data_IF_611611523480
#
_entry.id   IF_611611523480
#
_cell.length_a   1.000
_cell.length_b   1.000
_cell.length_c   1.000
_cell.angle_alpha   90.00
_cell.angle_beta   90.00
_cell.angle_gamma   90.00
#
_symmetry.space_group_name_H-M   'P 1'
#
loop_
_entity.id
_entity.type
_entity.pdbx_description
1 polymer ?
#
# COMPACT_ATOMS: atom_id res chain seq x y z
N UNK A 1 -17.48 -16.45 21.63
CA UNK A 1 -16.50 -17.39 21.17
C UNK A 1 -16.15 -17.61 20.10
N UNK A 2 -15.21 -17.62 19.42
CA UNK A 2 -15.62 -18.01 17.87
C UNK A 2 -15.42 -19.47 17.09
N UNK A 3 -15.65 -19.38 16.13
CA UNK A 3 -15.72 -20.35 15.82
C UNK A 3 -14.49 -21.57 15.27
N UNK A 4 -14.51 -22.87 15.81
CA UNK A 4 -13.42 -23.34 15.24
C UNK A 4 -13.12 -24.39 14.35
N UNK A 5 -11.83 -23.95 13.68
CA UNK A 5 -11.21 -24.89 12.51
C UNK A 5 -9.88 -26.06 13.20
N UNK A 6 -10.47 -26.92 12.76
CA UNK A 6 -9.23 -28.30 12.73
C UNK A 6 -8.51 -28.60 12.08
N UNK A 7 -7.39 -28.63 12.05
CA UNK A 7 -6.68 -29.08 10.96
C UNK A 7 -5.89 -30.72 11.41
N UNK A 8 -5.62 -30.70 9.94
CA UNK A 8 -5.56 -32.62 9.87
C UNK A 8 -3.98 -32.54 10.54
N UNK A 9 -3.92 -34.06 10.53
CA UNK A 9 -2.84 -34.35 11.79
C UNK A 9 -1.27 -34.23 10.56
N UNK A 10 -0.31 -33.65 11.58
CA UNK A 10 1.25 -32.93 10.72
C UNK A 10 0.71 -31.83 10.14
N UNK A 11 -0.15 -30.97 9.83
CA UNK A 11 -0.77 -29.94 9.12
C UNK A 11 -0.49 -28.41 9.63
N UNK A 12 0.43 -28.67 10.73
CA UNK A 12 0.34 -27.55 11.69
C UNK A 12 1.69 -26.71 12.02
N UNK A 13 3.10 -27.49 11.21
CA UNK A 13 4.21 -26.86 11.59
C UNK A 13 4.69 -25.91 10.57
N UNK A 14 3.63 -25.08 9.78
CA UNK A 14 3.65 -23.81 9.41
C UNK A 14 3.03 -22.97 10.43
N UNK A 15 2.23 -22.86 10.89
CA UNK A 15 1.42 -21.94 11.88
C UNK A 15 2.63 -22.31 13.00
N UNK A 16 2.83 -23.37 13.49
CA UNK A 16 4.17 -23.50 14.51
C UNK A 16 5.29 -22.29 14.53
N UNK A 17 5.38 -22.30 13.16
CA UNK A 17 6.78 -21.23 12.55
C UNK A 17 5.82 -19.74 12.60
N UNK A 18 4.75 -19.75 13.01
CA UNK A 18 4.46 -17.98 12.84
C UNK A 18 3.98 -17.53 11.34
N UNK A 19 3.64 -18.83 10.28
CA UNK A 19 3.31 -18.63 8.78
C UNK A 19 2.06 -18.14 9.05
N UNK A 20 1.47 -16.18 8.31
CA UNK A 20 0.26 -15.86 9.14
C UNK A 20 -0.65 -16.53 7.55
N UNK A 21 -0.23 -17.65 6.74
CA UNK A 21 -1.31 -18.19 6.15
C UNK A 21 -1.48 -19.59 6.69
N UNK A 22 -2.92 -20.02 6.58
CA UNK A 22 -3.57 -21.38 6.33
C UNK A 22 -4.12 -21.78 4.97
N UNK A 23 -3.50 -22.38 4.24
CA UNK A 23 -3.74 -23.25 3.28
C UNK A 23 -5.48 -24.10 3.29
N UNK A 24 -6.17 -24.08 2.59
CA UNK A 24 -7.13 -25.11 2.30
C UNK A 24 -7.28 -26.47 2.76
N UNK A 25 -6.15 -27.08 2.14
CA UNK A 25 -5.59 -27.95 2.19
C UNK A 25 -5.25 -28.99 3.44
N UNK A 26 -4.83 -28.06 4.40
CA UNK A 26 -4.66 -28.16 5.80
C UNK A 26 -5.75 -28.67 6.95
N UNK A 27 -6.79 -28.14 6.40
CA UNK A 27 -8.12 -28.19 7.17
C UNK A 27 -8.79 -29.46 7.31
N UNK A 28 -9.06 -30.33 7.93
CA UNK A 28 -9.92 -31.10 8.46
C UNK A 28 -11.68 -30.54 8.26
N UNK A 29 -11.92 -30.85 7.45
CA UNK A 29 -13.55 -30.50 7.24
C UNK A 29 -14.26 -31.71 7.55
N UNK A 30 -14.01 -32.31 7.98
CA UNK A 30 -15.30 -33.27 8.41
C UNK A 30 -15.02 -33.02 10.06
N UNK A 31 -14.14 -32.45 10.71
CA UNK A 31 -13.93 -31.99 12.16
C UNK A 31 -14.28 -30.60 12.17
N UNK A 32 -14.61 -29.73 11.39
CA UNK A 32 -15.01 -28.30 10.89
C UNK A 32 -16.44 -28.17 10.66
N UNK A 33 -17.17 -26.91 11.18
CA UNK A 33 -18.05 -26.66 10.61
C UNK A 33 -17.79 -25.37 9.84
N UNK A 34 -18.36 -25.22 8.62
CA UNK A 34 -17.86 -24.42 7.30
C UNK A 34 -17.97 -22.79 7.82
N UNK A 35 -16.91 -21.87 8.59
CA UNK A 35 -16.95 -20.71 8.77
C UNK A 35 -17.86 -19.94 7.54
N UNK A 36 -17.97 -18.57 7.90
CA UNK A 36 -18.60 -17.40 7.14
C UNK A 36 -17.35 -16.98 6.31
N UNK A 37 -17.31 -16.91 5.47
CA UNK A 37 -16.40 -15.72 4.52
C UNK A 37 -15.92 -14.25 4.75
N UNK A 38 -14.97 -14.03 5.63
CA UNK A 38 -14.19 -13.06 6.33
C UNK A 38 -14.65 -13.36 7.96
N UNK A 39 -15.22 -14.30 8.29
CA UNK A 39 -15.49 -14.51 10.02
C UNK A 39 -14.10 -14.72 10.70
N UNK A 40 -13.96 -14.00 11.59
CA UNK A 40 -12.99 -14.69 12.83
C UNK A 40 -13.09 -15.99 13.46
N UNK A 41 -12.02 -16.99 12.99
CA UNK A 41 -12.17 -18.32 13.79
C UNK A 41 -10.65 -18.16 14.47
N UNK A 42 -10.93 -19.65 15.83
CA UNK A 42 -9.53 -19.81 16.30
C UNK A 42 -9.37 -21.41 15.39
N UNK A 43 -7.44 -21.65 15.36
CA UNK A 43 -6.96 -22.63 14.72
C UNK A 43 -6.65 -23.66 15.54
N UNK A 44 -7.33 -24.89 15.43
CA UNK A 44 -6.50 -25.83 16.31
C UNK A 44 -5.77 -26.89 15.54
N UNK A 45 -4.82 -27.69 16.16
CA UNK A 45 -4.17 -28.47 15.89
C UNK A 45 -4.72 -29.69 16.26
N UNK A 46 -4.81 -31.15 15.41
CA UNK A 46 -5.66 -32.36 15.29
C UNK A 46 -5.76 -33.14 16.50
N UNK A 47 -4.87 -32.36 17.70
CA UNK A 47 -4.80 -33.06 19.26
C UNK A 47 -5.72 -31.85 19.78
N UNK A 48 -6.15 -30.74 19.81
CA UNK A 48 -6.51 -29.89 19.77
C UNK A 48 -6.08 -28.22 20.06
N UNK A 49 -4.62 -28.71 20.63
CA UNK A 49 -3.93 -26.97 20.78
C UNK A 49 -4.30 -26.27 19.99
N UNK A 50 -3.96 -25.02 20.50
CA UNK A 50 -4.55 -23.31 20.38
C UNK A 50 -3.35 -23.18 18.85
N UNK A 51 -3.21 -22.49 17.87
CA UNK A 51 -3.05 -22.22 17.08
C UNK A 51 -2.71 -20.72 16.26
N UNK A 52 -3.85 -20.33 16.53
CA UNK A 52 -3.70 -18.82 16.32
C UNK A 52 -5.27 -18.43 16.25
N UNK A 53 -5.68 -17.37 16.01
CA UNK A 53 -6.70 -16.69 15.35
C UNK A 53 -6.85 -15.83 13.98
N UNK A 54 -7.81 -15.72 12.91
CA UNK A 54 -7.47 -15.36 12.08
C UNK A 54 -8.89 -15.18 11.09
N UNK A 55 -9.01 -14.17 10.09
CA UNK A 55 -9.92 -14.25 9.19
C UNK A 55 -9.95 -15.48 8.09
N UNK A 56 -11.20 -16.36 8.31
CA UNK A 56 -11.40 -17.10 7.12
C UNK A 56 -11.67 -16.64 6.06
N UNK A 57 -11.25 -16.72 4.76
CA UNK A 57 -11.66 -17.07 3.26
C UNK A 57 -12.15 -17.97 2.54
N UNK A 58 -12.58 -17.92 1.86
CA UNK A 58 -13.21 -19.04 0.54
C UNK A 58 -11.68 -18.99 -0.42
N UNK A 59 -10.58 -19.76 -0.29
CA UNK A 59 -9.83 -19.45 -1.48
C UNK A 59 -8.53 -20.63 -1.24
N UNK A 60 -7.39 -20.74 -1.84
CA UNK A 60 -6.09 -21.39 -1.50
C UNK A 60 -5.73 -21.01 0.23
N UNK A 61 -5.66 -19.55 0.18
CA UNK A 61 -4.96 -19.33 1.28
C UNK A 61 -6.94 -19.24 2.53
N UNK A 62 -6.70 -19.90 3.10
CA UNK A 62 -8.30 -20.38 4.01
C UNK A 62 -8.11 -19.40 5.25
N UNK A 63 -7.22 -19.59 5.73
CA UNK A 63 -7.13 -18.31 6.99
C UNK A 63 -6.04 -17.61 7.13
N UNK A 64 -6.20 -16.23 7.10
CA UNK A 64 -5.21 -15.21 7.74
C UNK A 64 -5.33 -15.17 8.85
N UNK A 65 -3.93 -15.33 9.73
CA UNK A 65 -3.46 -15.28 10.96
C UNK A 65 -3.34 -13.78 11.44
N UNK A 66 -4.33 -13.66 12.36
CA UNK A 66 -3.91 -12.20 12.79
C UNK A 66 -3.52 -12.32 14.16
N UNK A 67 -3.09 -13.23 14.98
CA UNK A 67 -2.66 -13.78 16.02
C UNK A 67 -2.49 -15.05 16.32
N UNK A 68 -0.85 -14.77 17.09
CA UNK A 68 -0.65 -16.53 17.52
C UNK A 68 -0.96 -16.44 18.76
N UNK A 69 -1.19 -15.71 19.77
CA UNK A 69 -2.47 -15.78 20.82
C UNK A 69 -3.54 -15.74 21.20
N UNK A 70 -4.26 -16.27 22.04
CA UNK A 70 -5.86 -16.82 21.90
C UNK A 70 -6.02 -15.61 22.55
N UNK A 71 -6.35 -14.77 21.56
CA UNK A 71 -7.20 -13.37 21.91
C UNK A 71 -7.83 -12.92 20.97
N UNK A 72 -9.24 -12.02 21.27
CA UNK A 72 -10.35 -11.33 20.78
C UNK A 72 -9.65 -10.60 19.64
N UNK A 73 -10.02 -10.50 18.54
CA UNK A 73 -9.99 -9.30 17.53
C UNK A 73 -11.22 -8.36 17.66
N UNK A 74 -10.43 -7.49 18.40
CA UNK A 74 -11.44 -6.15 18.56
C UNK A 74 -10.74 -4.51 18.48
N UNK A 75 -11.23 -3.62 18.61
CA UNK A 75 -10.66 -2.32 18.46
C UNK A 75 -9.34 -2.20 19.28
N UNK A 76 -8.89 -3.04 20.49
CA UNK A 76 -8.32 -2.78 20.87
C UNK A 76 -6.97 -3.60 20.86
N UNK A 77 -7.29 -5.16 19.80
CA UNK A 77 -6.14 -5.77 18.81
C UNK A 77 -5.72 -4.78 17.85
N UNK A 78 -6.90 -4.18 17.16
CA UNK A 78 -6.21 -3.02 15.49
C UNK A 78 -5.74 -1.62 15.82
N UNK A 79 -5.80 -0.94 17.47
CA UNK A 79 -5.11 -0.08 17.87
C UNK A 79 -3.38 -0.35 17.95
N UNK A 80 -3.66 -1.54 18.78
CA UNK A 80 -2.13 -2.47 19.51
C UNK A 80 -1.49 -2.40 18.33
N UNK A 81 -1.71 -3.10 17.08
CA UNK A 81 -1.21 -3.73 15.77
C UNK A 81 -1.13 -1.98 14.94
N UNK A 82 -1.88 -1.31 14.83
CA UNK A 82 -1.55 -0.02 14.15
C UNK A 82 -0.28 0.66 14.62
N UNK A 83 -0.94 1.18 16.31
CA UNK A 83 0.23 1.73 16.68
C UNK A 83 1.77 1.02 16.80
N UNK A 84 2.00 -0.02 16.72
CA UNK A 84 3.53 -0.98 16.32
C UNK A 84 3.50 -0.06 15.56
N UNK A 85 2.40 -0.26 14.21
CA UNK A 85 2.97 -0.07 12.65
C UNK A 85 3.39 1.60 12.63
N UNK A 86 2.68 2.70 13.10
CA UNK A 86 3.47 3.63 13.56
C UNK A 86 4.43 4.06 14.14
N UNK A 87 4.67 3.28 15.27
CA UNK A 87 6.31 3.54 15.67
C UNK A 87 7.14 3.10 14.68
N UNK A 88 7.02 1.61 13.82
CA UNK A 88 8.01 1.16 13.52
C UNK A 88 8.89 2.15 12.16
N UNK A 89 7.60 3.12 11.67
CA UNK A 89 7.31 3.67 10.78
C UNK A 89 7.99 5.69 11.31
N UNK A 90 7.66 5.86 12.41
CA UNK A 90 8.41 6.84 12.72
C UNK A 90 10.05 6.61 13.37
N UNK A 91 10.42 5.46 14.06
CA UNK A 91 11.81 4.92 13.89
C UNK A 91 12.73 4.27 12.83
N UNK A 92 11.58 4.43 11.50
CA UNK A 92 12.19 3.89 10.63
C UNK A 92 12.69 5.92 9.72
N UNK A 93 12.44 6.91 10.42
CA UNK A 93 12.13 8.46 10.54
C UNK A 93 11.56 8.67 9.11
N UNK A 94 10.14 7.76 8.66
CA UNK A 94 9.05 8.48 7.49
C UNK A 94 8.57 9.09 8.08
N UNK A 95 8.45 9.30 9.00
CA UNK A 95 7.58 11.28 9.50
C UNK A 95 8.59 12.24 9.86
N UNK A 96 8.34 12.69 8.90
CA UNK A 96 9.62 14.27 8.79
C UNK A 96 8.61 15.35 8.56
N UNK A 97 9.30 16.18 9.05
CA UNK A 97 8.47 17.59 8.04
C UNK A 97 8.77 17.81 6.41
N UNK A 98 9.65 17.26 6.30
CA UNK A 98 10.27 16.96 4.86
C UNK A 98 9.45 15.79 3.92
N UNK A 99 8.90 14.83 4.89
CA UNK A 99 8.33 13.26 4.31
C UNK A 99 7.29 13.07 5.44
N UNK A 100 5.89 13.03 4.34
CA UNK A 100 4.57 12.45 4.72
C UNK A 100 4.05 12.17 3.62
N UNK A 101 4.88 10.77 2.87
CA UNK A 101 4.46 9.98 2.21
C UNK A 101 4.80 8.92 2.87
N UNK A 102 4.49 7.81 3.15
CA UNK A 102 4.36 6.36 3.32
C UNK A 102 3.89 5.48 3.68
N UNK A 103 3.95 4.06 3.86
CA UNK A 103 3.38 3.20 3.71
C UNK A 103 2.95 2.94 5.39
N UNK A 104 1.88 2.61 6.16
CA UNK A 104 1.65 2.58 7.18
C UNK A 104 1.48 1.40 7.82
N UNK A 105 0.64 0.66 6.67
CA UNK A 105 0.58 -1.06 6.90
C UNK A 105 1.00 -1.55 5.51
N UNK A 106 1.81 -2.80 6.23
CA UNK A 106 2.05 -3.44 5.17
C UNK A 106 1.81 -5.21 5.03
N UNK A 107 0.53 -5.19 5.10
CA UNK A 107 -0.12 -6.70 5.09
C UNK A 107 0.49 -7.70 6.50
N UNK A 108 0.78 -8.66 6.15
CA UNK A 108 1.26 -9.65 6.94
C UNK A 108 2.75 -9.28 7.66
N UNK A 109 3.42 -8.01 6.98
CA UNK A 109 4.34 -7.83 7.50
C UNK A 109 4.43 -7.07 8.73
N UNK A 110 3.33 -6.18 8.79
CA UNK A 110 2.76 -5.16 9.53
C UNK A 110 1.62 -6.14 10.99
N UNK A 111 1.69 -7.75 10.85
CA UNK A 111 0.67 -8.65 11.49
C UNK A 111 -0.75 -8.06 10.86
N UNK A 112 -0.96 -7.81 9.75
CA UNK A 112 -2.49 -7.18 9.53
C UNK A 112 -2.67 -8.06 7.90
N UNK A 113 -2.66 -9.38 7.73
CA UNK A 113 -2.93 -9.80 6.60
C UNK A 113 -3.88 -9.62 5.84
N UNK A 114 -3.56 -8.95 3.96
CA UNK A 114 -4.80 -8.25 3.89
C UNK A 114 -4.79 -7.11 4.23
N UNK A 115 -4.61 -6.21 4.85
CA UNK A 115 -4.34 -4.71 4.62
C UNK A 115 -3.27 -3.85 4.39
N UNK A 116 -3.47 -2.85 3.39
CA UNK A 116 -2.60 -1.95 3.16
C UNK A 116 -3.50 -0.54 3.60
N UNK A 117 -2.31 0.07 4.30
CA UNK A 117 -2.37 1.80 4.55
C UNK A 117 -1.51 2.43 3.90
N UNK A 118 -1.56 2.96 3.02
CA UNK A 118 -0.66 4.33 2.59
C UNK A 118 -1.37 5.52 3.11
N UNK A 119 -0.48 6.03 3.43
CA UNK A 119 -0.39 7.60 3.92
C UNK A 119 0.37 8.96 2.67
N UNK A 120 -0.45 9.96 3.02
CA UNK A 120 -0.40 10.63 1.58
C UNK A 120 -0.50 12.15 2.61
N UNK A 121 0.03 12.99 3.05
CA UNK A 121 -0.49 14.07 3.36
C UNK A 121 -1.09 13.99 5.02
N UNK A 122 -2.07 14.35 4.78
CA UNK A 122 -3.38 14.48 5.92
C UNK A 122 -4.45 13.09 5.78
N UNK A 123 -3.91 12.40 4.42
CA UNK A 123 -4.89 11.51 4.31
C UNK A 123 -4.63 10.28 3.96
N UNK A 124 -5.03 9.02 4.92
CA UNK A 124 -4.48 7.61 4.55
C UNK A 124 -5.47 6.88 3.77
N UNK A 125 -5.01 5.80 2.64
CA UNK A 125 -5.63 5.02 1.98
C UNK A 125 -5.74 3.81 2.43
N UNK A 126 -6.72 3.22 2.29
CA UNK A 126 -6.83 2.01 3.18
C UNK A 126 -7.44 1.01 1.70
N UNK A 127 -6.59 -0.02 2.14
CA UNK A 127 -7.30 -1.21 0.74
C UNK A 127 -7.18 -2.20 1.36
N UNK A 128 -8.36 -3.19 1.64
CA UNK A 128 -8.34 -4.56 1.93
C UNK A 128 -8.78 -5.29 0.77
N UNK A 129 -7.49 -6.23 0.68
CA UNK A 129 -6.89 -7.56 0.06
C UNK A 129 -7.56 -8.29 0.65
N UNK A 130 -8.26 -8.61 1.71
CA UNK A 130 -9.65 -9.90 2.24
C UNK A 130 -10.77 -9.28 2.66
N UNK A 131 -11.93 -10.34 2.79
CA UNK A 131 -13.06 -9.94 3.07
C UNK A 131 -13.26 -9.74 4.60
N UNK A 132 -12.23 -10.19 5.42
CA UNK A 132 -12.01 -10.02 7.05
C UNK A 132 -11.55 -8.71 7.23
N UNK A 133 -10.61 -8.15 6.65
CA UNK A 133 -10.60 -7.13 6.85
C UNK A 133 -11.36 -5.85 6.51
N UNK A 134 -11.95 -5.94 5.15
CA UNK A 134 -13.24 -5.34 4.68
C UNK A 134 -14.05 -5.38 5.97
N UNK A 135 -14.79 -5.96 6.02
CA UNK A 135 -15.24 -6.82 7.20
C UNK A 135 -15.54 -5.63 8.42
N UNK A 136 -14.16 -5.99 8.60
CA UNK A 136 -13.34 -5.29 9.92
C UNK A 136 -13.24 -3.67 9.93
N UNK A 137 -13.61 -3.04 8.70
CA UNK A 137 -13.01 -1.77 8.16
C UNK A 137 -13.49 -0.74 9.36
N UNK A 138 -14.96 -0.81 9.71
CA UNK A 138 -15.18 0.16 10.77
C UNK A 138 -14.17 0.09 12.02
N UNK A 139 -13.89 -1.00 12.63
CA UNK A 139 -12.89 -1.23 13.56
C UNK A 139 -11.58 -0.23 13.34
N UNK A 140 -11.10 -0.71 12.01
CA UNK A 140 -9.90 -0.40 11.56
C UNK A 140 -9.77 1.09 11.47
N UNK A 141 -10.82 1.66 11.12
CA UNK A 141 -10.92 3.36 10.75
C UNK A 141 -10.98 3.77 11.77
N UNK A 142 -11.85 3.27 13.17
CA UNK A 142 -11.80 4.00 14.70
C UNK A 142 -10.28 4.20 15.16
N UNK A 143 -9.85 2.84 15.30
CA UNK A 143 -8.36 2.42 15.64
C UNK A 143 -7.26 3.62 14.93
N UNK A 144 -7.39 3.58 13.62
CA UNK A 144 -6.67 4.77 13.03
C UNK A 144 -6.77 6.11 13.29
N UNK A 145 -7.92 6.35 13.24
CA UNK A 145 -7.85 7.79 14.03
C UNK A 145 -7.29 7.71 15.25
N UNK A 146 -7.86 6.81 15.93
CA UNK A 146 -7.08 6.89 17.53
C UNK A 146 -5.37 7.00 17.73
N UNK A 147 -4.80 5.99 16.62
CA UNK A 147 -3.64 6.05 16.69
C UNK A 147 -3.19 7.21 16.07
N UNK A 148 -3.88 8.05 14.87
CA UNK A 148 -3.10 8.99 14.68
C UNK A 148 -3.59 10.41 14.66
N UNK A 149 -4.21 10.53 16.04
CA UNK A 149 -4.70 11.99 16.71
C UNK A 149 -3.38 13.15 16.27
N UNK A 150 -2.13 12.39 16.76
CA UNK A 150 -1.17 13.49 16.98
C UNK A 150 -0.51 13.83 15.22
N UNK A 151 -0.87 13.46 14.54
CA UNK A 151 0.08 12.63 12.74
C UNK A 151 -0.85 13.77 12.08
N UNK A 152 -1.67 14.74 12.45
CA UNK A 152 -2.63 15.74 11.35
C UNK A 152 -3.08 15.16 10.62
N UNK A 153 -3.36 13.99 10.73
CA UNK A 153 -4.69 12.82 9.55
C UNK A 153 -6.17 13.94 9.97
N UNK A 154 -6.64 13.98 8.24
CA UNK A 154 -8.13 14.77 8.69
C UNK A 154 -8.83 13.93 7.52
N UNK A 155 -8.31 13.02 5.83
CA UNK A 155 -9.06 11.89 5.49
C UNK A 155 -8.73 10.39 5.38
N UNK A 156 -9.40 9.44 5.61
CA UNK A 156 -9.25 8.55 5.15
C UNK A 156 -10.56 8.08 3.88
N UNK A 157 -9.55 7.42 2.50
CA UNK A 157 -10.32 6.93 1.71
C UNK A 157 -10.16 5.68 1.78
N UNK A 158 -10.92 5.11 1.48
CA UNK A 158 -11.24 3.02 1.56
C UNK A 158 -10.77 3.09 -0.32
N UNK A 159 -10.38 2.28 -0.62
CA UNK A 159 -10.10 1.83 -2.15
C UNK A 159 -9.94 0.25 -2.46
N UNK A 160 -11.17 -0.05 -2.55
CA UNK A 160 -10.85 -2.09 -2.16
C UNK A 160 -11.74 -2.40 -3.33
N UNK A 161 -12.45 -1.99 -4.35
CA UNK A 161 -13.42 -2.42 -5.26
C UNK A 161 -12.58 -3.44 -6.17
N UNK A 162 -11.44 -3.01 -6.78
CA UNK A 162 -10.14 -3.20 -7.42
C UNK A 162 -9.54 -4.79 -6.58
N UNK A 163 -9.62 -4.23 -5.71
CA UNK A 163 -8.89 -5.66 -4.73
C UNK A 163 -9.40 -6.58 -3.77
N UNK A 164 -10.41 -6.91 -3.48
CA UNK A 164 -11.19 -7.75 -3.16
C UNK A 164 -11.97 -8.63 -3.58
N UNK A 165 -11.91 -9.97 -3.29
CA UNK A 165 -11.80 -11.14 -4.20
C UNK A 165 -13.61 -11.20 -4.39
N UNK A 166 -13.51 -11.20 -5.98
CA UNK A 166 -14.90 -11.02 -7.07
C UNK A 166 -16.07 -11.94 -6.82
N UNK A 167 -15.57 -13.10 -5.57
CA UNK A 167 -16.88 -14.31 -5.56
C UNK A 167 -17.27 -13.75 -4.19
N UNK A 168 -16.82 -12.50 -3.37
CA UNK A 168 -17.35 -12.38 -1.89
C UNK A 168 -19.06 -11.93 -1.74
N UNK A 169 -19.48 -11.54 -3.15
CA UNK A 169 -20.76 -10.71 -3.17
C UNK A 169 -20.85 -9.08 -1.92
N UNK A 170 -19.54 -8.91 -1.75
CA UNK A 170 -19.48 -7.55 -1.17
C UNK A 170 -19.76 -6.10 -1.66
N UNK A 171 -21.27 -5.18 -1.42
CA UNK A 171 -21.02 -3.72 -1.70
C UNK A 171 -19.96 -3.23 -1.50
N UNK A 172 -18.87 -3.45 -2.16
CA UNK A 172 -17.55 -2.64 -2.13
C UNK A 172 -17.44 -1.74 -2.84
N UNK A 173 -17.51 -0.08 -2.34
CA UNK A 173 -17.47 0.70 -3.37
C UNK A 173 -16.53 1.52 -2.42
N UNK A 174 -15.32 2.16 -3.37
CA UNK A 174 -14.13 3.06 -3.34
C UNK A 174 -14.77 4.33 -2.93
N UNK A 175 -14.50 5.04 -1.80
CA UNK A 175 -15.51 6.54 -1.60
C UNK A 175 -14.02 6.95 0.26
N UNK A 176 -14.36 8.18 0.29
CA UNK A 176 -14.36 8.80 1.94
C UNK A 176 -15.31 7.91 2.47
N UNK A 177 -14.34 7.45 3.86
CA UNK A 177 -14.81 6.94 4.94
C UNK A 177 -15.26 7.87 6.16
N UNK A 178 -13.94 8.62 6.10
CA UNK A 178 -13.79 9.92 7.00
C UNK A 178 -13.38 11.04 6.31
N UNK A 179 -13.83 12.45 6.49
CA UNK A 179 -13.32 13.49 5.75
C UNK A 179 -14.01 13.27 4.46
N UNK A 180 -13.08 14.29 3.42
CA UNK A 180 -13.30 13.95 2.53
C UNK A 180 -13.82 15.42 1.74
N UNK A 181 -13.80 16.64 2.75
CA UNK A 181 -13.69 18.08 2.12
C UNK A 181 -12.51 18.20 2.37
N UNK A 182 -12.70 19.57 0.95
CA UNK A 182 -11.27 20.43 1.23
C UNK A 182 -9.91 19.78 0.86
N UNK A 183 -9.84 18.32 0.07
CA UNK A 183 -8.95 17.64 0.02
C UNK A 183 -7.88 18.18 -0.33
N UNK A 184 -6.50 18.37 -0.06
CA UNK A 184 -5.06 18.92 -0.89
C UNK A 184 -4.85 17.31 -1.23
N UNK A 185 -4.51 17.10 -2.57
CA UNK A 185 -4.02 16.08 -2.99
C UNK A 185 -2.73 16.16 -3.39
N UNK A 186 -1.92 16.72 -2.45
CA UNK A 186 -0.28 17.07 -2.46
C UNK A 186 0.41 16.45 -1.69
N UNK A 187 1.27 15.99 -1.31
CA UNK A 187 1.69 15.38 -0.24
C UNK A 187 3.49 15.25 -0.65
N UNK A 188 4.63 15.08 0.02
CA UNK A 188 6.00 15.41 0.48
C UNK A 188 6.65 14.20 0.57
N UNK A 189 7.57 14.22 -0.20
CA UNK A 189 8.81 13.06 -0.51
C UNK A 189 9.70 13.54 -0.48
N UNK A 190 10.69 13.57 0.92
CA UNK A 190 12.06 14.19 0.84
C UNK A 190 12.58 15.74 0.59
N UNK A 191 11.42 16.17 0.46
CA UNK A 191 10.96 17.74 0.57
C UNK A 191 10.87 18.32 -1.02
N UNK A 192 10.44 17.35 -1.68
CA UNK A 192 9.77 17.30 -3.02
C UNK A 192 8.26 16.91 -3.23
N UNK A 193 7.56 18.14 -3.53
CA UNK A 193 5.84 17.50 -3.53
C UNK A 193 5.45 16.97 -5.04
N UNK A 194 4.55 16.33 -4.25
CA UNK A 194 3.77 15.68 -5.18
C UNK A 194 2.25 15.66 -5.37
N UNK A 195 1.78 15.93 -6.73
CA UNK A 195 0.11 15.39 -6.68
C UNK A 195 0.23 14.07 -6.76
N UNK A 196 -0.78 13.38 -5.98
CA UNK A 196 -1.23 11.85 -5.58
C UNK A 196 -3.35 11.83 -6.09
N UNK A 197 -3.04 10.67 -6.89
CA UNK A 197 -4.50 10.70 -7.50
C UNK A 197 -4.94 9.14 -6.30
N UNK A 198 -4.67 9.54 -5.89
CA UNK A 198 -5.98 7.92 -4.75
C UNK A 198 -7.04 7.70 -5.87
N UNK A 199 -7.34 8.43 -6.40
CA UNK A 199 -9.21 8.78 -6.29
C UNK A 199 -8.93 7.33 -7.98
N UNK A 200 -8.08 7.98 -8.85
CA UNK A 200 -8.18 6.85 -10.30
C UNK A 200 -6.83 6.74 -10.62
N UNK A 201 -5.63 7.23 -10.23
CA UNK A 201 -4.24 6.77 -9.95
C UNK A 201 -4.37 5.03 -10.05
N UNK A 202 -3.01 4.55 -10.17
CA UNK A 202 -2.68 3.23 -9.85
C UNK A 202 -2.23 2.80 -8.19
N UNK A 203 -2.94 1.78 -7.78
CA UNK A 203 -2.40 1.01 -6.70
C UNK A 203 -3.40 1.91 -5.71
N UNK A 204 -2.59 2.94 -4.48
CA UNK A 204 -3.22 3.57 -3.40
C UNK A 204 -2.75 5.00 -4.35
N UNK A 205 -2.43 5.43 -5.33
CA UNK A 205 -2.51 6.60 -5.88
C UNK A 205 -0.59 7.06 -6.37
N UNK A 206 0.09 6.51 -5.66
CA UNK A 206 1.51 6.98 -5.96
C UNK A 206 2.59 5.69 -5.52
N UNK A 207 3.58 5.62 -6.33
CA UNK A 207 4.73 4.42 -5.94
C UNK A 207 5.46 4.33 -4.79
N UNK A 208 5.21 4.37 -3.71
CA UNK A 208 5.77 4.34 -2.25
C UNK A 208 6.81 3.71 -2.34
N UNK A 209 6.77 2.61 -2.85
CA UNK A 209 8.13 1.54 -2.80
C UNK A 209 9.10 1.79 -3.44
N UNK A 210 9.22 3.12 -4.88
CA UNK A 210 10.23 3.05 -4.98
C UNK A 210 10.88 4.36 -4.81
N UNK A 211 10.55 4.74 -3.33
CA UNK A 211 11.64 6.01 -2.61
C UNK A 211 12.66 5.86 -2.87
N UNK A 212 13.55 4.77 -1.99
CA UNK A 212 14.99 4.86 -2.08
C UNK A 212 15.69 4.79 -3.53
N UNK A 213 14.79 4.12 -4.67
CA UNK A 213 15.42 4.43 -6.00
C UNK A 213 15.54 5.45 -6.02
N UNK A 214 14.42 6.59 -6.25
CA UNK A 214 14.37 7.55 -6.25
C UNK A 214 15.46 8.40 -5.22
N UNK A 215 15.56 8.56 -4.88
CA UNK A 215 16.73 9.15 -4.29
C UNK A 215 18.11 8.54 -4.34
N UNK A 216 18.42 7.32 -5.17
CA UNK A 216 19.69 6.64 -5.15
C UNK A 216 19.67 7.73 -6.73
N UNK A 217 18.83 7.60 -7.31
CA UNK A 217 19.12 8.16 -8.90
C UNK A 217 19.43 9.15 -9.31
N UNK A 218 19.00 10.47 -8.09
CA UNK A 218 19.39 11.51 -8.06
C UNK A 218 20.85 11.86 -7.77
N UNK A 219 21.64 11.00 -6.85
CA UNK A 219 23.03 11.06 -6.35
C UNK A 219 23.78 10.43 -8.08
N UNK A 220 22.95 10.00 -9.06
CA UNK A 220 24.00 10.04 -10.04
C UNK A 220 23.51 10.89 -11.09
N UNK A 221 22.57 11.48 -11.16
CA UNK A 221 22.02 12.59 -12.11
C UNK A 221 23.05 14.01 -12.34
N UNK A 222 23.83 14.35 -11.18
CA UNK A 222 24.55 15.80 -11.46
C UNK A 222 25.55 15.63 -12.80
N UNK A 223 25.28 16.37 -13.21
CA UNK A 223 25.83 16.70 -15.01
C UNK A 223 25.55 16.12 -16.21
N UNK A 224 24.04 14.88 -15.73
CA UNK A 224 24.00 13.69 -17.12
C UNK A 224 22.80 14.29 -18.05
N UNK A 225 22.48 13.55 -18.71
CA UNK A 225 21.24 13.59 -19.86
C UNK A 225 20.51 12.70 -19.30
N UNK A 226 19.44 12.55 -18.58
CA UNK A 226 18.24 11.53 -18.29
C UNK A 226 17.33 11.13 -19.03
N UNK A 227 16.98 10.25 -19.49
CA UNK A 227 15.92 9.43 -20.23
C UNK A 227 15.04 8.96 -19.01
N UNK A 228 13.77 8.99 -18.45
CA UNK A 228 12.87 8.38 -17.74
C UNK A 228 11.77 7.83 -18.70
N UNK A 229 11.79 6.62 -19.40
CA UNK A 229 11.19 5.77 -19.72
C UNK A 229 10.01 5.34 -18.87
N UNK A 230 8.55 5.24 -19.28
CA UNK A 230 7.71 5.02 -18.32
C UNK A 230 7.39 5.75 -17.29
N UNK A 231 7.44 6.87 -17.35
CA UNK A 231 7.47 7.64 -16.28
C UNK A 231 6.12 8.42 -15.50
N UNK A 232 5.26 7.67 -15.60
CA UNK A 232 4.12 7.45 -14.96
C UNK A 232 3.81 8.99 -14.89
N UNK A 233 3.50 9.67 -13.74
CA UNK A 233 3.35 10.94 -12.68
C UNK A 233 4.36 11.65 -12.28
N UNK A 234 6.04 11.32 -13.01
CA UNK A 234 7.46 11.92 -12.89
C UNK A 234 7.99 11.79 -11.85
N UNK A 235 7.56 10.76 -10.78
CA UNK A 235 8.81 11.10 -9.53
C UNK A 235 10.29 10.57 -9.86
N UNK A 236 10.86 10.01 -11.00
CA UNK A 236 11.96 9.88 -10.98
C UNK A 236 12.99 10.93 -11.72
N UNK A 237 12.16 11.84 -12.33
CA UNK A 237 12.03 12.88 -13.44
C UNK A 237 12.68 14.28 -12.11
N UNK A 238 11.43 14.33 -11.29
CA UNK A 238 11.59 15.01 -10.37
C UNK A 238 13.12 15.29 -9.59
N UNK A 239 13.18 13.94 -9.42
CA UNK A 239 14.56 13.49 -8.57
C UNK A 239 15.74 14.01 -9.55
N UNK A 240 15.64 13.43 -10.83
CA UNK A 240 16.60 13.55 -11.54
C UNK A 240 17.11 15.50 -11.73
N UNK A 241 15.98 16.06 -11.61
CA UNK A 241 16.14 17.23 -11.81
C UNK A 241 16.75 17.97 -10.44
N UNK A 242 16.37 18.06 -9.43
CA UNK A 242 16.72 18.23 -7.91
C UNK A 242 18.50 17.87 -8.28
N UNK A 243 18.60 16.44 -8.65
CA UNK A 243 20.27 15.72 -8.34
C UNK A 243 20.90 16.83 -9.59
N UNK A 244 20.40 17.53 -10.42
CA UNK A 244 21.58 18.19 -11.14
C UNK A 244 21.61 17.87 -12.88
N UNK A 245 20.76 16.86 -12.91
CA UNK A 245 20.20 16.48 -14.67
C UNK A 245 20.63 17.98 -15.05
N UNK A 246 21.08 17.48 -16.54
CA UNK A 246 21.39 18.74 -17.83
C UNK A 246 19.90 18.73 -18.35
N UNK A 247 19.68 17.34 -18.85
CA UNK A 247 18.19 17.54 -19.29
C UNK A 247 17.59 16.37 -18.56
N UNK A 248 16.28 16.57 -18.48
CA UNK A 248 15.50 14.90 -18.10
C UNK A 248 13.92 14.35 -19.23
N UNK A 249 14.49 13.91 -20.09
CA UNK A 249 13.09 13.41 -20.84
C UNK A 249 12.16 12.93 -20.18
N UNK A 250 10.94 12.82 -20.05
CA UNK A 250 9.86 11.88 -19.86
C UNK A 250 9.22 11.08 -20.66
N UNK A 251 9.20 9.84 -20.92
CA UNK A 251 8.44 9.24 -21.96
C UNK A 251 7.55 8.51 -21.36
N UNK A 252 6.35 8.69 -21.66
CA UNK A 252 4.74 7.42 -21.12
C UNK A 252 3.78 7.70 -22.12
N UNK A 253 2.99 6.43 -22.01
CA UNK A 253 1.55 6.27 -23.46
C UNK A 253 0.57 6.89 -23.27
N UNK A 254 0.68 7.09 -21.62
CA UNK A 254 -0.43 7.81 -21.07
C UNK A 254 -0.57 9.56 -21.16
N UNK A 255 -1.51 10.21 -21.78
CA UNK A 255 -1.34 11.90 -21.61
C UNK A 255 -1.25 12.11 -20.67
N UNK A 256 -2.43 11.38 -19.73
CA UNK A 256 -3.02 12.03 -18.59
C UNK A 256 -1.81 11.85 -17.49
N UNK A 257 -1.04 10.10 -17.59
CA UNK A 257 0.30 10.54 -16.73
C UNK A 257 1.20 11.97 -16.66
N UNK A 258 1.26 11.62 -18.56
CA UNK A 258 2.38 12.69 -18.80
C UNK A 258 2.10 14.82 -17.94
N UNK A 259 1.06 14.31 -18.40
CA UNK A 259 0.09 15.85 -17.92
C UNK A 259 1.00 15.94 -15.96
N UNK A 260 0.45 15.21 -15.54
CA UNK A 260 0.39 15.11 -14.57
C UNK A 260 2.05 15.26 -13.91
N UNK A 261 2.66 14.41 -14.49
CA UNK A 261 4.37 14.86 -14.62
C UNK A 261 4.45 15.88 -14.99
N UNK A 262 4.69 17.02 -16.19
CA UNK A 262 4.30 18.34 -16.15
C UNK A 262 3.89 19.39 -14.81
N UNK A 263 2.97 18.72 -13.93
CA UNK A 263 2.41 19.52 -12.89
C UNK A 263 3.19 19.19 -11.35
N UNK A 264 4.18 17.98 -11.56
CA UNK A 264 5.17 17.68 -10.20
C UNK A 264 6.28 18.23 -10.40
N UNK A 265 6.73 18.82 -11.85
CA UNK A 265 7.92 19.64 -12.13
C UNK A 265 7.66 20.78 -11.65
N UNK A 266 6.32 21.36 -12.49
CA UNK A 266 5.99 22.57 -12.13
C UNK A 266 5.56 23.09 -10.58
N UNK A 267 5.54 21.97 -9.83
CA UNK A 267 5.07 22.41 -8.38
C UNK A 267 6.13 22.14 -7.53
N UNK A 268 7.38 21.75 -8.27
CA UNK A 268 8.64 21.87 -7.36
C UNK A 268 9.61 22.61 -8.10
N UNK A 269 9.45 23.57 -9.34
CA UNK A 269 10.71 24.09 -10.19
C UNK A 269 9.82 25.59 -10.65
N UNK A 270 8.63 25.02 -10.79
CA UNK A 270 8.38 26.81 -11.64
C UNK A 270 8.08 26.28 -13.30
N UNK A 271 9.23 27.07 -14.33
CA UNK A 271 9.22 27.13 -15.48
C UNK A 271 10.43 26.64 -15.09
N UNK A 272 10.52 25.07 -16.15
CA UNK A 272 11.91 23.97 -16.22
C UNK A 272 12.56 23.82 -17.39
N UNK A 273 13.15 24.54 -18.14
CA UNK A 273 13.74 24.16 -19.47
C UNK A 273 14.28 23.39 -19.41
N UNK A 274 15.02 22.32 -18.61
CA UNK A 274 15.75 21.25 -18.75
C UNK A 274 14.86 19.96 -18.93
N UNK A 275 13.17 20.12 -18.60
CA UNK A 275 12.59 19.43 -18.33
C UNK A 275 11.42 18.89 -19.92
N UNK A 276 11.67 18.01 -20.53
CA UNK A 276 10.67 17.98 -21.68
C UNK A 276 10.06 16.50 -21.25
N UNK A 277 8.58 16.65 -22.05
CA UNK A 277 7.37 15.39 -21.48
C UNK A 277 7.20 15.30 -22.94
N UNK A 278 6.97 13.65 -23.69
CA UNK A 278 6.54 13.09 -24.63
C UNK A 278 5.42 11.77 -24.05
N UNK A 279 4.34 11.98 -24.45
CA UNK A 279 3.01 11.28 -24.49
C UNK A 279 3.55 10.21 -25.95
N UNK A 280 3.87 9.15 -25.67
CA UNK A 280 4.54 8.27 -26.61
C UNK A 280 4.53 6.58 -26.71
N UNK A 281 4.84 6.02 -27.36
CA UNK A 281 5.05 4.48 -27.43
C UNK A 281 6.31 4.25 -26.83
N UNK A 282 6.90 3.78 -25.89
CA UNK A 282 7.97 3.25 -25.30
C UNK A 282 9.18 3.22 -26.18
N UNK A 283 8.64 2.32 -26.83
CA UNK A 283 10.00 1.12 -28.12
C UNK A 283 9.81 1.92 -29.29
N UNK A 284 8.77 2.53 -29.57
CA UNK A 284 8.72 3.80 -31.19
C UNK A 284 10.05 4.80 -30.12
N UNK A 285 9.78 5.57 -29.03
CA UNK A 285 10.14 6.62 -28.74
C UNK A 285 12.31 6.18 -28.46
N UNK A 286 12.11 4.94 -28.34
CA UNK A 286 13.58 4.64 -28.55
C UNK A 286 14.28 4.26 -29.13
N UNK A 287 13.17 4.07 -30.90
CA UNK A 287 14.04 3.36 -32.47
C UNK A 287 14.37 4.55 -32.74
N UNK A 288 13.27 5.86 -32.30
CA UNK A 288 13.90 7.01 -33.11
C UNK A 288 14.94 7.80 -32.09
N UNK A 289 15.63 7.28 -31.15
CA UNK A 289 16.57 8.45 -30.11
C UNK A 289 18.03 8.13 -30.68
N UNK A 290 18.59 8.36 -31.11
CA UNK A 290 19.93 8.43 -31.13
C UNK A 290 21.15 7.99 -30.40
N UNK A 291 22.08 7.06 -30.64
CA UNK A 291 22.78 6.24 -30.05
C UNK A 291 23.66 7.71 -29.32
N UNK A 292 23.55 7.65 -28.01
CA UNK A 292 24.75 8.58 -26.72
C UNK A 292 24.14 10.00 -26.71
N UNK A 293 22.38 9.97 -27.37
CA UNK A 293 21.83 10.69 -26.30
C UNK A 293 21.39 11.40 -25.24
N UNK A 294 21.63 9.92 -24.28
CA UNK A 294 21.47 10.26 -22.88
C UNK A 294 22.60 9.46 -22.08
N UNK A 295 23.12 9.79 -20.89
CA UNK A 295 23.83 9.33 -20.06
C UNK A 295 22.79 8.33 -19.16
N UNK A 296 21.72 8.56 -18.60
CA UNK A 296 20.90 7.63 -17.85
C UNK A 296 19.53 7.36 -18.18
#
# INVERSE_FOLDING_TARGET
>A
MYQTIQLKPKKDDSLRRFHPWLFSGAIDQAASTPPEEGEVVRILSADGSFLGVGHYQIGSIAVRVLSFRDECIDSTFYRRALNSALVLRQELQLLRSDNNIYRLVHGEGDQLPGLIIDVYGNTAVIQAHSVGMHRDLQMITDALKEVMQGEELKHIYYKSEGTLPFKAELDAGDGYIWGGEQVEAVAIENGLRFQIDWLKGQKTGFFIDQRENRKLLEQYASGRRLLNMFCYTGAFSVYGLRGGATVVDSVDSSSKAVSVTNRNVTLNFGDEPRHHSCSEDAFRYLKETPEGKYDL
#
